data_IF_487727779508
#
_entry.id   IF_487727779508
#
_cell.length_a   1.000
_cell.length_b   1.000
_cell.length_c   1.000
_cell.angle_alpha   90.00
_cell.angle_beta   90.00
_cell.angle_gamma   90.00
#
_symmetry.space_group_name_H-M   'P 1'
#
loop_
_entity.id
_entity.type
_entity.pdbx_description
1 polymer ?
#
# COMPACT_ATOMS: atom_id res chain seq x y z
N UNK A 1 4.60 -61.41 -9.51
CA UNK A 1 4.12 -59.49 -10.52
C UNK A 1 4.92 -58.60 -9.21
N UNK A 2 6.33 -58.04 -9.40
CA UNK A 2 6.64 -57.14 -8.34
C UNK A 2 5.43 -55.75 -8.45
N UNK A 3 4.81 -55.71 -7.16
CA UNK A 3 4.30 -53.95 -6.79
C UNK A 3 4.79 -53.27 -7.68
N UNK A 4 4.06 -52.55 -8.24
CA UNK A 4 4.96 -51.19 -8.73
C UNK A 4 5.28 -50.35 -7.79
N UNK A 5 6.19 -49.35 -7.65
CA UNK A 5 6.24 -48.36 -6.62
C UNK A 5 4.64 -47.71 -6.28
N UNK A 6 3.89 -47.03 -5.22
CA UNK A 6 3.22 -46.51 -5.21
C UNK A 6 3.11 -45.12 -6.11
N UNK A 7 4.36 -44.16 -6.15
CA UNK A 7 4.38 -43.24 -6.95
C UNK A 7 4.20 -43.37 -8.40
N UNK A 8 4.72 -44.45 -8.91
CA UNK A 8 4.61 -44.68 -10.23
C UNK A 8 3.12 -45.53 -10.39
N UNK A 9 2.35 -45.74 -9.67
CA UNK A 9 0.66 -46.57 -9.89
C UNK A 9 -0.02 -44.95 -9.78
N UNK A 10 0.46 -44.01 -8.65
CA UNK A 10 -0.09 -42.97 -9.07
C UNK A 10 -0.26 -41.97 -10.10
N UNK A 11 1.42 -41.71 -10.89
CA UNK A 11 1.22 -41.16 -12.15
C UNK A 11 0.48 -41.70 -13.15
N UNK A 12 0.47 -43.48 -13.02
CA UNK A 12 -0.72 -43.87 -14.30
C UNK A 12 -1.75 -43.60 -13.85
N UNK A 13 -2.30 -43.39 -13.08
CA UNK A 13 -3.64 -43.10 -12.33
C UNK A 13 -3.95 -41.67 -12.72
N UNK A 14 -3.14 -40.83 -12.57
CA UNK A 14 -3.39 -39.65 -12.64
C UNK A 14 -3.35 -39.15 -14.77
N UNK A 15 -2.48 -40.32 -15.14
CA UNK A 15 -2.58 -39.72 -16.67
C UNK A 15 -3.68 -40.72 -17.03
N UNK A 16 -4.07 -41.43 -16.40
CA UNK A 16 -5.54 -42.04 -17.29
C UNK A 16 -6.62 -40.96 -16.68
N UNK A 17 -6.47 -39.75 -15.86
CA UNK A 17 -7.94 -39.19 -15.77
C UNK A 17 -7.50 -37.84 -16.59
N UNK A 18 -6.05 -37.53 -17.05
CA UNK A 18 -5.86 -36.23 -17.87
C UNK A 18 -6.28 -36.78 -19.32
N UNK A 19 -6.30 -38.33 -19.71
CA UNK A 19 -6.88 -38.38 -21.15
C UNK A 19 -8.13 -38.10 -21.76
N UNK A 20 -9.13 -37.76 -20.46
CA UNK A 20 -10.62 -37.52 -20.99
C UNK A 20 -10.75 -36.18 -19.99
N UNK A 21 -11.83 -35.11 -21.02
CA UNK A 21 -11.85 -33.85 -20.40
C UNK A 21 -13.19 -33.75 -19.33
N UNK A 22 -13.87 -35.13 -19.08
CA UNK A 22 -14.76 -34.96 -18.01
C UNK A 22 -13.73 -35.08 -16.83
N UNK A 23 -13.04 -35.79 -16.49
CA UNK A 23 -11.95 -35.90 -15.55
C UNK A 23 -11.83 -34.41 -15.03
N UNK A 24 -10.84 -33.49 -16.03
CA UNK A 24 -11.02 -32.56 -15.06
C UNK A 24 -12.21 -31.51 -14.72
N UNK A 25 -13.40 -31.87 -15.09
CA UNK A 25 -14.81 -31.36 -14.40
C UNK A 25 -15.22 -32.21 -13.36
N UNK A 26 -14.78 -33.47 -13.34
CA UNK A 26 -15.14 -34.02 -12.19
C UNK A 26 -13.94 -33.86 -10.83
N UNK A 27 -12.83 -33.84 -11.39
CA UNK A 27 -11.72 -33.45 -10.06
C UNK A 27 -11.83 -32.05 -9.63
N UNK A 28 -11.79 -31.34 -10.81
CA UNK A 28 -12.31 -29.56 -9.82
C UNK A 28 -13.31 -29.60 -9.30
N UNK A 29 -14.06 -30.04 -9.51
CA UNK A 29 -15.73 -29.99 -8.83
C UNK A 29 -15.27 -30.73 -7.27
N UNK A 30 -14.48 -31.68 -6.89
CA UNK A 30 -14.06 -32.43 -6.10
C UNK A 30 -12.90 -31.77 -5.19
N UNK A 31 -11.87 -31.15 -5.80
CA UNK A 31 -11.30 -29.97 -5.19
C UNK A 31 -11.79 -28.94 -4.88
N UNK A 32 -12.74 -28.22 -5.44
CA UNK A 32 -13.88 -26.96 -4.55
C UNK A 32 -14.43 -27.39 -3.21
N UNK A 33 -15.08 -29.11 -3.23
CA UNK A 33 -15.65 -29.22 -2.11
C UNK A 33 -14.70 -29.43 -1.28
N UNK A 34 -13.14 -30.24 -1.23
CA UNK A 34 -12.19 -30.32 -0.46
C UNK A 34 -11.54 -29.15 0.21
N UNK A 35 -11.88 -27.89 -0.59
CA UNK A 35 -11.48 -26.81 -0.18
C UNK A 35 -12.55 -26.83 1.14
N UNK A 36 -13.63 -26.50 0.55
CA UNK A 36 -14.87 -26.09 1.41
C UNK A 36 -14.75 -27.31 3.02
N UNK A 37 -14.75 -28.56 2.74
CA UNK A 37 -15.06 -29.05 3.85
C UNK A 37 -13.77 -29.54 4.66
N UNK A 38 -12.23 -29.72 3.89
CA UNK A 38 -10.94 -29.92 4.66
C UNK A 38 -10.93 -31.24 4.43
N UNK A 39 -11.40 -31.60 3.57
CA UNK A 39 -11.77 -33.40 3.13
C UNK A 39 -12.02 -33.89 1.56
N UNK A 40 -11.89 -34.74 1.22
CA UNK A 40 -12.62 -35.27 0.12
C UNK A 40 -13.93 -35.83 0.81
N UNK A 41 -14.82 -35.31 -0.15
CA UNK A 41 -16.37 -35.46 -0.10
C UNK A 41 -16.97 -34.97 -0.49
N UNK A 42 -18.60 -34.60 -0.45
CA UNK A 42 -19.50 -34.38 -1.24
C UNK A 42 -20.26 -34.79 -2.47
N UNK A 43 -20.63 -34.11 -3.28
CA UNK A 43 -21.01 -34.21 -4.64
C UNK A 43 -20.91 -33.31 -5.88
N UNK A 44 -20.41 -33.29 -6.74
CA UNK A 44 -20.19 -33.20 -7.90
C UNK A 44 -21.09 -33.15 -8.68
N UNK A 45 -22.13 -32.24 -9.37
CA UNK A 45 -22.96 -32.43 -10.43
C UNK A 45 -21.99 -31.53 -11.82
N UNK A 46 -21.94 -32.71 -12.95
CA UNK A 46 -21.68 -32.36 -13.95
C UNK A 46 -22.97 -32.39 -15.03
N UNK A 47 -22.80 -31.22 -16.07
CA UNK A 47 -23.66 -30.84 -16.79
C UNK A 47 -23.16 -30.58 -18.52
N UNK A 48 -23.76 -30.87 -19.34
CA UNK A 48 -23.51 -30.50 -20.54
C UNK A 48 -22.79 -31.64 -21.12
N UNK A 49 -22.51 -33.21 -20.99
CA UNK A 49 -21.90 -33.79 -20.95
C UNK A 49 -22.26 -34.20 -22.39
N UNK A 50 -20.58 -34.56 -22.95
CA UNK A 50 -20.65 -35.09 -24.53
C UNK A 50 -21.20 -36.59 -24.61
N UNK A 51 -21.25 -37.73 -25.54
CA UNK A 51 -21.64 -38.83 -25.83
C UNK A 51 -20.08 -39.22 -25.29
N UNK A 52 -19.19 -39.19 -25.71
CA UNK A 52 -17.67 -39.91 -25.13
C UNK A 52 -17.55 -39.68 -23.93
N UNK A 53 -17.81 -38.48 -22.69
CA UNK A 53 -17.99 -37.93 -22.11
C UNK A 53 -18.78 -39.14 -21.01
N UNK A 54 -19.89 -39.24 -21.36
CA UNK A 54 -20.79 -40.43 -20.92
C UNK A 54 -19.88 -41.71 -20.83
N UNK A 55 -20.09 -42.07 -21.88
CA UNK A 55 -18.89 -43.48 -21.85
C UNK A 55 -17.76 -43.75 -20.99
N UNK A 56 -16.91 -42.67 -21.04
CA UNK A 56 -16.42 -42.48 -20.17
C UNK A 56 -16.58 -43.07 -18.86
N UNK A 57 -17.39 -41.97 -18.36
CA UNK A 57 -18.27 -42.09 -16.42
C UNK A 57 -18.89 -43.51 -17.14
N UNK A 58 -19.59 -44.07 -17.63
CA UNK A 58 -19.94 -45.39 -17.42
C UNK A 58 -18.80 -46.29 -17.49
N UNK A 59 -17.94 -46.19 -17.51
CA UNK A 59 -16.56 -47.45 -17.78
C UNK A 59 -15.51 -47.44 -16.67
N UNK A 60 -16.08 -46.18 -15.93
CA UNK A 60 -14.96 -46.01 -14.67
C UNK A 60 -16.41 -46.49 -13.53
N UNK A 61 -17.38 -45.96 -13.90
CA UNK A 61 -18.39 -46.40 -12.49
C UNK A 61 -19.01 -47.77 -12.83
N UNK A 62 -18.90 -48.54 -13.64
CA UNK A 62 -19.72 -49.59 -14.09
C UNK A 62 -21.25 -49.45 -14.37
N UNK A 63 -21.65 -48.47 -14.45
CA UNK A 63 -23.25 -47.83 -14.49
C UNK A 63 -23.55 -46.86 -15.30
N UNK A 64 -24.85 -47.17 -16.11
CA UNK A 64 -25.33 -46.36 -17.22
C UNK A 64 -26.28 -44.86 -16.87
N UNK A 65 -25.17 -43.91 -17.50
CA UNK A 65 -26.03 -42.78 -17.58
C UNK A 65 -26.32 -42.14 -18.84
N UNK A 66 -26.89 -43.18 -19.90
CA UNK A 66 -27.23 -42.82 -21.03
C UNK A 66 -28.74 -41.93 -20.66
N UNK A 67 -29.15 -40.59 -21.41
CA UNK A 67 -30.74 -39.98 -21.61
C UNK A 67 -30.15 -38.96 -20.30
N UNK A 68 -29.41 -39.00 -19.59
CA UNK A 68 -29.34 -37.68 -18.09
C UNK A 68 -28.62 -36.64 -18.87
N UNK A 69 -29.48 -35.55 -18.49
CA UNK A 69 -28.96 -34.08 -19.34
C UNK A 69 -27.74 -33.94 -17.53
N UNK A 70 -27.45 -34.63 -16.69
CA UNK A 70 -26.29 -33.86 -15.62
C UNK A 70 -26.45 -35.44 -14.59
N UNK A 71 -24.82 -35.29 -14.50
CA UNK A 71 -24.40 -36.91 -13.71
C UNK A 71 -24.27 -36.19 -12.47
N UNK A 72 -24.60 -36.82 -11.35
CA UNK A 72 -24.25 -36.63 -9.75
C UNK A 72 -23.33 -37.57 -9.40
N UNK A 73 -21.66 -37.35 -9.14
CA UNK A 73 -21.47 -37.92 -8.73
C UNK A 73 -20.62 -37.73 -6.86
N UNK A 74 -21.23 -39.10 -6.32
CA UNK A 74 -20.46 -38.31 -5.00
C UNK A 74 -19.11 -38.68 -4.55
N UNK A 75 -18.74 -38.66 -3.22
CA UNK A 75 -17.54 -38.90 -2.84
C UNK A 75 -17.18 -40.55 -3.03
N UNK A 76 -18.14 -40.68 -1.92
CA UNK A 76 -18.38 -42.39 -1.85
C UNK A 76 -18.19 -43.23 -3.05
N UNK A 77 -19.31 -42.86 -4.47
CA UNK A 77 -18.94 -43.34 -5.14
C UNK A 77 -18.26 -43.62 -6.24
N UNK A 78 -17.35 -42.24 -5.93
CA UNK A 78 -15.82 -42.15 -6.81
C UNK A 78 -14.78 -42.92 -6.35
N UNK A 79 -15.00 -43.18 -4.59
CA UNK A 79 -14.08 -43.93 -4.21
C UNK A 79 -14.28 -45.38 -4.37
N UNK A 80 -15.50 -45.65 -4.21
CA UNK A 80 -15.90 -46.98 -4.40
C UNK A 80 -15.69 -47.83 -6.04
N UNK A 81 -15.50 -46.80 -7.26
CA UNK A 81 -15.01 -47.24 -8.09
C UNK A 81 -13.61 -47.27 -8.65
N UNK A 82 -12.95 -46.25 -7.43
CA UNK A 82 -11.45 -46.30 -7.44
C UNK A 82 -11.25 -47.90 -7.16
N UNK A 83 -11.37 -48.11 -5.76
CA UNK A 83 -11.01 -49.09 -5.32
C UNK A 83 -11.38 -50.52 -5.68
N UNK A 84 -12.59 -50.81 -7.13
CA UNK A 84 -12.63 -51.78 -7.75
C UNK A 84 -12.25 -51.58 -9.11
N UNK A 85 -11.08 -50.56 -9.05
CA UNK A 85 -10.06 -50.45 -10.46
C UNK A 85 -8.89 -51.06 -9.92
N UNK A 86 -7.93 -50.95 -11.01
CA UNK A 86 -6.43 -51.46 -10.85
C UNK A 86 -5.84 -50.19 -10.03
N UNK A 87 -6.32 -49.23 -9.52
CA UNK A 87 -5.98 -48.13 -8.66
C UNK A 87 -6.49 -48.07 -7.13
N UNK A 88 -6.91 -49.48 -6.64
CA UNK A 88 -7.31 -49.25 -5.51
C UNK A 88 -6.83 -49.32 -4.69
N UNK A 89 -5.61 -48.99 -4.47
CA UNK A 89 -4.93 -48.71 -3.35
C UNK A 89 -4.27 -46.79 -3.57
N UNK A 90 -4.86 -46.48 -4.09
CA UNK A 90 -4.74 -44.90 -4.69
C UNK A 90 -5.70 -43.99 -3.77
N UNK A 91 -5.28 -43.76 -2.82
CA UNK A 91 -6.04 -42.36 -2.08
C UNK A 91 -6.76 -41.17 -3.35
N UNK A 92 -8.36 -40.89 -2.99
CA UNK A 92 -8.50 -39.73 -3.31
C UNK A 92 -7.88 -38.25 -3.83
N UNK A 93 -7.52 -37.93 -2.23
CA UNK A 93 -6.86 -36.94 -2.02
C UNK A 93 -5.73 -36.94 -2.54
N UNK A 94 -4.75 -38.10 -2.74
CA UNK A 94 -3.00 -38.39 -3.76
C UNK A 94 -3.48 -37.95 -5.34
N UNK A 95 -4.65 -38.43 -5.59
CA UNK A 95 -5.19 -37.92 -6.92
C UNK A 95 -5.57 -36.55 -7.39
N UNK A 96 -5.91 -35.93 -6.43
CA UNK A 96 -6.37 -34.38 -6.72
C UNK A 96 -4.87 -33.42 -6.28
N UNK A 97 -3.84 -34.03 -5.87
CA UNK A 97 -2.76 -33.36 -5.45
C UNK A 97 -2.06 -33.87 -6.51
N UNK A 98 -1.76 -34.94 -7.06
CA UNK A 98 -1.39 -34.94 -8.48
C UNK A 98 -1.57 -34.20 -9.31
N UNK A 99 -2.78 -34.28 -9.69
CA UNK A 99 -3.67 -33.69 -10.88
C UNK A 99 -3.53 -32.43 -10.92
N UNK A 100 -3.13 -31.38 -9.92
CA UNK A 100 -3.58 -30.36 -9.66
C UNK A 100 -1.94 -29.85 -9.71
N UNK A 101 -0.64 -30.24 -9.09
CA UNK A 101 0.41 -30.33 -9.07
C UNK A 101 0.82 -29.56 -7.64
N UNK A 102 -0.09 -29.26 -6.65
CA UNK A 102 -0.36 -28.59 -5.70
C UNK A 102 -0.64 -29.40 -4.48
N UNK A 103 -0.11 -28.95 -3.07
CA UNK A 103 -1.35 -29.84 -1.99
C UNK A 103 -2.40 -29.00 -2.01
N UNK A 104 -3.71 -30.21 -1.40
CA UNK A 104 -4.71 -29.67 -1.06
C UNK A 104 -4.79 -29.30 0.41
N UNK A 105 -5.34 -27.98 0.51
CA UNK A 105 -5.30 -27.17 1.95
C UNK A 105 -7.05 -26.92 2.11
N UNK A 106 -7.67 -27.33 3.21
CA UNK A 106 -8.34 -26.76 3.65
C UNK A 106 -8.91 -25.44 4.17
N UNK A 107 -10.37 -24.77 3.66
CA UNK A 107 -9.98 -23.17 4.03
C UNK A 107 -10.10 -22.91 5.23
N UNK A 108 -10.12 -23.71 6.18
CA UNK A 108 -10.12 -23.44 7.86
C UNK A 108 -8.64 -23.77 7.64
N UNK A 109 -8.17 -24.65 7.32
CA UNK A 109 -6.19 -24.94 7.66
C UNK A 109 -5.35 -23.56 6.92
N UNK A 110 -6.22 -23.08 5.26
CA UNK A 110 -5.54 -21.68 4.99
C UNK A 110 -5.64 -20.64 5.78
N UNK A 111 -6.97 -20.87 6.62
CA UNK A 111 -7.55 -18.97 7.36
C UNK A 111 -5.94 -19.74 8.67
N UNK A 112 -6.29 -20.77 9.25
CA UNK A 112 -5.58 -21.15 10.41
C UNK A 112 -3.60 -20.30 9.93
N UNK A 113 -3.11 -20.98 8.57
CA UNK A 113 -1.75 -20.91 8.46
C UNK A 113 -1.71 -19.38 8.14
N UNK A 114 -2.40 -18.67 7.85
CA UNK A 114 -2.83 -17.40 7.50
C UNK A 114 -2.56 -16.56 8.60
N UNK A 115 -3.13 -16.47 9.48
CA UNK A 115 -3.39 -16.39 11.19
C UNK A 115 -2.29 -16.80 11.84
N UNK A 116 -1.30 -17.84 11.92
CA UNK A 116 -0.32 -17.95 12.16
C UNK A 116 0.74 -16.97 11.76
N UNK A 117 1.04 -16.83 10.50
CA UNK A 117 1.87 -16.22 9.92
C UNK A 117 1.92 -14.65 10.46
N UNK A 118 0.45 -14.42 10.39
CA UNK A 118 0.21 -12.46 10.74
C UNK A 118 0.94 -12.50 12.14
N UNK A 119 0.31 -13.05 13.00
CA UNK A 119 0.71 -13.50 14.41
C UNK A 119 2.36 -13.62 14.55
N UNK A 120 3.19 -14.24 13.41
CA UNK A 120 4.39 -14.15 13.64
C UNK A 120 4.94 -12.90 13.34
N UNK A 121 4.56 -11.87 12.17
CA UNK A 121 5.20 -10.54 11.79
C UNK A 121 4.97 -10.17 12.98
N UNK A 122 4.16 -9.93 13.40
CA UNK A 122 3.21 -9.41 14.51
C UNK A 122 4.09 -9.29 16.02
N UNK A 123 4.48 -10.43 16.73
CA UNK A 123 5.11 -10.79 17.41
C UNK A 123 6.41 -9.96 17.20
N UNK A 124 7.55 -10.58 15.82
CA UNK A 124 8.32 -9.67 16.01
C UNK A 124 8.64 -8.64 15.32
N UNK A 125 7.35 -7.79 14.76
CA UNK A 125 7.44 -6.43 15.30
C UNK A 125 7.23 -5.64 16.29
N UNK A 126 6.58 -6.17 17.32
CA UNK A 126 6.75 -5.96 18.85
C UNK A 126 8.02 -6.15 19.60
N UNK A 127 8.38 -7.11 19.31
CA UNK A 127 10.09 -7.40 19.62
C UNK A 127 10.95 -6.43 19.07
N UNK A 128 11.12 -5.69 17.88
CA UNK A 128 11.98 -5.02 17.36
C UNK A 128 11.60 -3.65 18.00
N UNK A 129 10.30 -2.84 18.36
CA UNK A 129 10.11 -2.17 19.27
C UNK A 129 10.13 -2.17 20.67
N UNK A 130 10.56 -3.17 21.35
CA UNK A 130 10.42 -3.35 22.74
C UNK A 130 11.42 -2.35 23.26
N UNK A 131 10.12 -1.91 24.83
CA UNK A 131 11.16 -1.06 25.42
C UNK A 131 10.77 0.85 25.06
N UNK A 132 9.98 0.68 23.56
CA UNK A 132 9.84 1.80 23.33
C UNK A 132 8.04 2.04 23.52
N UNK A 133 7.68 3.44 23.71
CA UNK A 133 6.32 3.93 23.33
C UNK A 133 5.20 3.42 22.37
N UNK A 134 5.84 2.47 21.65
CA UNK A 134 4.73 2.08 20.34
C UNK A 134 4.85 0.58 20.60
N UNK A 135 5.49 -0.34 21.76
CA UNK A 135 4.99 -1.27 21.89
C UNK A 135 4.19 -1.74 22.69
N UNK A 136 3.40 -0.59 23.46
CA UNK A 136 1.99 -1.10 23.69
C UNK A 136 0.97 -1.27 22.97
N UNK A 137 1.08 -0.23 21.86
CA UNK A 137 0.31 0.36 21.01
C UNK A 137 0.14 -0.57 19.46
N UNK A 138 0.78 -1.50 19.32
CA UNK A 138 1.29 -2.05 17.93
C UNK A 138 -0.29 -3.05 17.80
N UNK A 139 -0.58 -3.63 19.08
CA UNK A 139 -1.84 -5.02 19.16
C UNK A 139 -2.80 -3.76 18.64
N UNK A 140 -3.02 -2.78 19.20
CA UNK A 140 -4.48 -2.08 18.85
C UNK A 140 -4.49 -2.07 17.32
N UNK A 141 -3.27 -1.04 17.07
CA UNK A 141 -3.25 0.05 15.88
C UNK A 141 -3.62 -1.46 14.43
N UNK A 142 -2.96 -3.02 15.23
CA UNK A 142 -3.01 -3.71 14.10
C UNK A 142 -4.46 -4.52 13.86
N UNK A 143 -5.81 -4.47 15.07
CA UNK A 143 -6.88 -4.48 15.19
C UNK A 143 -7.30 -3.79 14.57
N UNK A 144 -6.94 -2.58 14.56
CA UNK A 144 -7.38 -1.26 13.51
C UNK A 144 -7.15 -1.82 11.75
N UNK A 145 -5.89 -1.91 11.70
CA UNK A 145 -5.47 -1.98 9.93
C UNK A 145 -5.92 -3.78 9.19
N UNK A 146 -6.88 -3.95 9.98
CA UNK A 146 -7.67 -5.13 9.44
C UNK A 146 -8.06 -4.88 8.24
N UNK A 147 -7.42 -5.59 6.95
CA UNK A 147 -7.53 -5.31 5.74
C UNK A 147 -8.01 -6.21 5.07
N UNK A 148 -8.84 -6.50 4.19
CA UNK A 148 -9.38 -7.40 3.14
C UNK A 148 -8.36 -8.77 2.88
N UNK A 149 -9.59 -9.77 3.14
CA UNK A 149 -9.14 -11.18 2.72
C UNK A 149 -8.28 -11.07 1.63
N UNK A 150 -7.41 -10.63 1.16
CA UNK A 150 -6.10 -10.31 0.10
C UNK A 150 -4.86 -10.36 0.91
N UNK A 151 -4.80 -10.41 2.25
CA UNK A 151 -3.20 -9.90 3.04
C UNK A 151 -2.01 -9.97 2.02
N UNK A 152 -1.75 -9.22 1.50
CA UNK A 152 -0.59 -8.73 1.24
C UNK A 152 0.54 -9.07 2.94
N UNK A 153 1.09 -9.71 3.43
CA UNK A 153 2.08 -10.10 4.29
C UNK A 153 3.35 -9.15 4.62
N UNK A 154 3.69 -8.61 3.59
CA UNK A 154 4.80 -7.89 3.44
C UNK A 154 4.41 -6.47 3.63
N UNK A 155 3.37 -5.93 2.85
CA UNK A 155 2.76 -4.78 2.64
C UNK A 155 1.88 -4.39 4.34
N UNK A 156 1.16 -5.38 5.27
CA UNK A 156 0.92 -5.30 7.07
C UNK A 156 2.41 -5.46 7.63
N UNK A 157 3.73 -6.08 7.05
CA UNK A 157 5.14 -5.68 7.75
C UNK A 157 5.03 -4.37 7.96
N UNK A 158 5.38 -3.75 6.70
CA UNK A 158 5.82 -2.67 6.09
C UNK A 158 4.62 -1.65 7.02
N UNK A 159 3.81 -2.02 7.09
CA UNK A 159 2.31 -0.48 7.42
C UNK A 159 2.67 -0.79 9.56
N UNK A 160 3.04 -1.69 9.86
CA UNK A 160 3.21 -2.21 11.38
C UNK A 160 4.72 -0.99 11.35
N UNK A 161 5.43 -1.30 11.29
CA UNK A 161 6.89 -0.91 10.98
C UNK A 161 6.36 0.68 11.08
N UNK A 162 6.03 1.26 9.96
CA UNK A 162 5.82 2.53 9.46
C UNK A 162 4.89 3.26 11.26
N UNK A 163 3.75 2.14 11.58
CA UNK A 163 2.97 2.56 13.06
C UNK A 163 3.68 2.75 13.66
N UNK A 164 5.19 2.23 14.28
CA UNK A 164 5.83 2.22 15.06
C UNK A 164 6.72 3.22 15.00
N UNK A 165 6.89 3.69 13.97
CA UNK A 165 8.05 4.74 13.60
C UNK A 165 7.08 5.68 13.83
N UNK A 166 6.02 6.27 13.25
CA UNK A 166 4.98 7.34 13.55
C UNK A 166 4.90 7.71 15.11
N UNK A 167 4.33 6.53 16.02
CA UNK A 167 3.97 6.79 17.11
C UNK A 167 5.00 7.16 18.10
N UNK A 168 6.24 6.90 17.78
CA UNK A 168 7.51 6.96 18.46
C UNK A 168 7.79 8.17 18.15
N UNK A 169 7.93 8.86 17.22
CA UNK A 169 8.36 10.23 16.71
C UNK A 169 7.20 11.16 16.31
N UNK A 170 6.21 10.79 17.19
CA UNK A 170 5.28 12.21 16.97
C UNK A 170 5.67 13.59 17.76
N UNK A 171 5.67 14.44 17.06
CA UNK A 171 5.65 15.49 17.48
C UNK A 171 6.24 16.21 19.02
N UNK A 172 4.64 15.70 19.57
CA UNK A 172 4.13 16.38 20.40
C UNK A 172 5.32 15.60 21.70
N UNK A 173 5.87 14.27 21.48
CA UNK A 173 6.77 13.92 22.82
C UNK A 173 7.89 14.83 22.64
N UNK A 174 8.38 15.54 21.49
CA UNK A 174 9.62 16.31 21.48
C UNK A 174 9.30 17.57 22.05
N UNK A 175 8.21 17.71 22.22
CA UNK A 175 7.80 19.68 22.34
C UNK A 175 7.83 20.35 20.91
N UNK A 176 8.00 19.77 19.62
CA UNK A 176 7.91 20.06 18.25
C UNK A 176 6.82 20.49 17.96
N UNK A 177 6.66 21.09 17.00
CA UNK A 177 5.61 21.67 15.99
C UNK A 177 6.62 21.28 14.52
N UNK A 178 6.12 20.39 13.73
CA UNK A 178 6.15 20.30 12.06
C UNK A 178 5.47 20.65 11.21
N UNK A 179 5.43 20.66 10.26
CA UNK A 179 4.97 20.67 9.18
C UNK A 179 4.43 18.90 8.60
N UNK A 180 3.50 18.80 8.21
CA UNK A 180 3.35 17.21 7.38
C UNK A 180 3.92 16.95 6.74
N UNK A 181 4.38 17.24 5.74
CA UNK A 181 5.33 17.24 4.44
C UNK A 181 6.41 16.68 5.03
N UNK A 182 6.94 17.67 6.03
CA UNK A 182 8.31 17.92 6.84
C UNK A 182 8.23 16.05 7.51
N UNK A 183 7.31 16.05 8.54
CA UNK A 183 7.35 14.86 9.08
C UNK A 183 7.15 13.52 8.06
N UNK A 184 6.47 13.47 7.52
CA UNK A 184 6.45 12.22 6.16
C UNK A 184 7.46 12.50 5.69
N UNK A 185 8.65 13.13 5.62
CA UNK A 185 9.91 13.48 4.18
C UNK A 185 11.02 12.44 5.54
N UNK A 186 10.91 12.89 6.46
CA UNK A 186 11.70 12.79 7.91
C UNK A 186 11.57 11.02 7.97
N UNK A 187 9.98 10.58 8.00
CA UNK A 187 10.35 9.31 8.18
C UNK A 187 9.61 8.21 7.25
N UNK A 188 9.25 8.71 5.89
CA UNK A 188 10.04 7.46 4.91
C UNK A 188 10.74 8.14 3.65
N UNK A 189 11.27 9.34 3.33
CA UNK A 189 12.07 10.29 2.56
C UNK A 189 10.93 10.37 1.17
N UNK A 190 9.39 10.65 1.55
CA UNK A 190 8.61 10.91 0.43
C UNK A 190 7.50 12.03 1.41
N UNK A 191 8.01 13.06 1.22
CA UNK A 191 6.61 14.40 1.53
C UNK A 191 5.15 13.58 1.67
N UNK A 192 4.97 13.20 0.86
CA UNK A 192 3.60 12.89 0.48
C UNK A 192 3.29 11.55 0.83
N UNK A 193 3.72 11.09 1.79
CA UNK A 193 3.47 9.67 2.05
C UNK A 193 1.93 9.92 2.96
N UNK A 194 2.20 10.65 3.58
CA UNK A 194 0.88 11.39 4.82
C UNK A 194 -0.27 12.30 4.37
N UNK A 195 -0.32 12.19 2.95
CA UNK A 195 -1.62 12.81 2.58
C UNK A 195 -2.69 12.29 2.21
N UNK A 196 -3.74 13.01 2.57
CA UNK A 196 -5.07 12.52 2.00
C UNK A 196 -5.43 11.50 1.69
N UNK A 197 -5.76 10.23 1.85
CA UNK A 197 -5.99 9.54 0.84
C UNK A 197 -4.66 8.55 0.51
N UNK A 198 -3.90 8.50 1.14
CA UNK A 198 -2.66 7.55 1.19
C UNK A 198 -3.07 6.25 2.56
N UNK A 199 -2.04 5.52 2.14
CA UNK A 199 -2.04 4.82 3.48
C UNK A 199 -1.83 4.67 4.37
N UNK A 200 -0.24 5.70 4.36
CA UNK A 200 -0.17 6.38 5.39
C UNK A 200 -0.27 7.30 6.26
N UNK A 201 -1.13 7.95 5.32
CA UNK A 201 -2.43 9.46 5.70
C UNK A 201 -3.15 8.37 6.58
N UNK A 202 -3.80 7.35 6.54
CA UNK A 202 -4.67 6.71 6.84
C UNK A 202 -4.22 6.15 8.42
N UNK A 203 -2.88 5.72 8.30
CA UNK A 203 -2.19 4.94 9.70
C UNK A 203 -1.86 6.28 10.18
N UNK A 204 -1.51 7.48 9.97
CA UNK A 204 -1.03 8.82 10.85
C UNK A 204 -2.60 9.13 11.67
N UNK A 205 -3.36 9.41 10.85
CA UNK A 205 -4.34 9.38 11.55
C UNK A 205 -5.64 8.54 12.90
N UNK A 206 -4.71 7.29 12.70
CA UNK A 206 -5.33 6.36 13.48
C UNK A 206 -4.54 6.43 15.00
N UNK A 207 -2.86 6.51 14.37
CA UNK A 207 -2.16 6.66 15.74
C UNK A 207 -2.52 8.20 16.40
N UNK A 208 -2.39 9.22 15.71
CA UNK A 208 -3.07 10.40 16.37
C UNK A 208 -4.11 10.60 16.68
N UNK A 209 -5.40 10.19 16.68
CA UNK A 209 -6.54 9.92 17.42
C UNK A 209 -6.18 8.52 18.88
N UNK A 210 -5.37 7.76 18.63
CA UNK A 210 -5.07 6.78 19.64
C UNK A 210 -4.70 7.62 20.93
N UNK A 211 -3.68 7.86 20.35
CA UNK A 211 -2.30 9.12 20.66
C UNK A 211 -3.49 10.40 21.93
N UNK A 212 -4.48 10.82 21.39
CA UNK A 212 -5.30 11.55 21.43
C UNK A 212 -6.16 11.23 22.75
N UNK A 213 -6.89 9.96 22.58
CA UNK A 213 -7.45 9.22 23.60
C UNK A 213 -6.34 9.05 25.08
N UNK A 214 -5.37 8.34 24.79
CA UNK A 214 -5.00 8.21 25.91
C UNK A 214 -4.13 9.27 26.66
N UNK A 215 -4.31 10.55 25.47
CA UNK A 215 -4.37 12.06 26.73
C UNK A 215 -5.18 12.56 27.34
N UNK A 216 -6.65 12.36 26.72
CA UNK A 216 -7.78 12.35 27.52
C UNK A 216 -8.11 14.11 26.84
N UNK A 217 -7.25 13.91 25.21
CA UNK A 217 -7.71 15.13 24.95
C UNK A 217 -8.74 15.17 23.32
N UNK A 218 -9.23 13.94 23.63
CA UNK A 218 -10.56 13.65 22.59
C UNK A 218 -11.83 14.48 23.23
N UNK A 219 -12.12 15.18 22.23
CA UNK A 219 -13.84 15.49 22.52
C UNK A 219 -15.04 15.00 22.46
N UNK A 220 -15.28 14.58 22.94
CA UNK A 220 -16.73 13.56 22.43
C UNK A 220 -18.06 14.55 22.36
N UNK A 221 -18.91 14.39 21.72
CA UNK A 221 -20.08 14.75 21.26
C UNK A 221 -19.78 15.72 20.11
N UNK A 222 -18.67 16.30 19.78
CA UNK A 222 -18.92 17.86 18.65
C UNK A 222 -19.18 16.72 17.25
N UNK A 223 -20.34 16.76 16.68
CA UNK A 223 -20.17 16.44 14.78
C UNK A 223 -19.55 17.76 14.49
N UNK A 224 -18.29 18.04 14.71
CA UNK A 224 -17.40 19.33 13.65
C UNK A 224 -16.93 18.14 12.47
N UNK A 225 -17.01 19.17 11.44
CA UNK A 225 -16.37 18.80 10.13
C UNK A 225 -15.39 17.79 9.75
N UNK A 226 -15.62 16.89 8.96
CA UNK A 226 -15.07 15.35 9.07
C UNK A 226 -13.16 15.84 9.00
N UNK A 227 -12.94 17.16 7.81
CA UNK A 227 -11.67 18.06 8.06
C UNK A 227 -11.40 18.73 8.81
N UNK A 228 -12.33 19.38 9.67
CA UNK A 228 -11.82 20.10 11.13
C UNK A 228 -11.21 19.14 12.22
N UNK A 229 -12.23 18.17 12.45
CA UNK A 229 -11.70 17.18 13.82
C UNK A 229 -9.77 16.56 13.15
N UNK A 230 -10.46 16.27 11.83
CA UNK A 230 -8.73 15.83 11.61
C UNK A 230 -7.64 16.94 11.53
N UNK A 231 -8.08 18.38 11.64
CA UNK A 231 -6.78 19.37 11.17
C UNK A 231 -6.71 19.51 12.59
N UNK A 232 -7.50 19.57 13.80
CA UNK A 232 -7.38 19.80 15.62
C UNK A 232 -6.64 18.93 15.73
N UNK A 233 -6.93 17.64 15.06
CA UNK A 233 -6.12 16.06 15.95
C UNK A 233 -4.38 16.40 15.71
N UNK A 234 -4.54 16.52 14.14
CA UNK A 234 -3.02 16.70 13.87
C UNK A 234 -2.15 18.26 14.34
N UNK A 235 -3.16 19.28 14.52
CA UNK A 235 -2.35 20.13 15.46
C UNK A 235 -2.04 20.15 16.59
N UNK A 236 -2.97 19.11 17.31
CA UNK A 236 -2.56 18.76 19.05
C UNK A 236 -1.70 17.46 18.98
N UNK A 237 -1.41 16.93 17.84
CA UNK A 237 -0.07 16.10 18.15
C UNK A 237 1.41 16.83 17.35
N UNK A 238 0.84 18.09 17.25
CA UNK A 238 2.31 18.88 16.85
C UNK A 238 2.47 18.75 15.05
N UNK A 239 1.85 18.30 14.42
CA UNK A 239 2.14 17.66 12.56
C UNK A 239 1.00 19.12 12.23
N UNK A 240 1.40 20.51 11.71
CA UNK A 240 1.01 21.17 10.76
C UNK A 240 1.05 20.56 9.31
N UNK A 241 -0.80 20.59 9.14
CA UNK A 241 -1.07 20.33 7.79
C UNK A 241 -0.90 21.24 6.63
N UNK A 242 -0.57 21.06 5.28
CA UNK A 242 -0.25 22.43 4.56
C UNK A 242 -1.32 23.30 4.16
N UNK A 243 -3.03 22.35 4.23
CA UNK A 243 -3.82 22.94 4.19
C UNK A 243 -4.12 24.07 5.27
N UNK A 244 -3.59 24.44 6.75
CA UNK A 244 -3.35 25.45 7.44
C UNK A 244 -2.64 26.04 7.36
N UNK A 245 -1.74 26.14 6.08
CA UNK A 245 -0.40 27.05 5.84
C UNK A 245 -0.77 28.19 6.16
N UNK A 246 -1.86 28.66 5.61
CA UNK A 246 -2.41 29.64 6.25
C UNK A 246 -3.09 30.42 7.08
N UNK A 247 -3.43 29.66 8.27
CA UNK A 247 -3.53 29.52 9.63
C UNK A 247 -2.17 29.44 10.34
N UNK A 248 -1.04 28.76 10.02
CA UNK A 248 0.18 28.66 10.45
C UNK A 248 0.25 29.64 10.41
N UNK A 249 0.51 30.30 9.41
CA UNK A 249 1.18 32.07 9.01
C UNK A 249 0.72 32.83 10.00
N UNK A 250 -0.66 32.89 10.19
CA UNK A 250 -1.08 33.96 11.42
C UNK A 250 -0.78 33.39 13.07
N UNK A 251 -0.37 31.77 13.41
CA UNK A 251 0.11 31.46 14.42
C UNK A 251 2.07 31.68 14.57
N UNK A 252 2.32 32.11 13.15
CA UNK A 252 3.69 32.08 13.12
C UNK A 252 4.50 33.40 12.89
N UNK A 253 3.27 34.33 13.42
CA UNK A 253 3.48 36.01 12.83
C UNK A 253 4.41 36.12 13.92
N UNK A 254 4.43 35.63 15.44
CA UNK A 254 5.03 35.88 16.32
C UNK A 254 6.55 35.99 16.36
N UNK A 255 7.24 34.67 15.29
CA UNK A 255 8.24 34.25 14.72
C UNK A 255 8.81 34.82 13.79
N UNK A 256 7.99 35.52 12.78
CA UNK A 256 8.16 36.66 12.12
C UNK A 256 8.85 38.04 12.65
N UNK A 257 8.07 38.55 13.69
CA UNK A 257 8.47 39.27 14.33
C UNK A 257 10.43 39.31 15.00
N UNK A 258 10.72 38.21 15.18
CA UNK A 258 12.19 38.11 15.67
C UNK A 258 13.17 38.30 14.88
N UNK A 259 12.96 37.85 13.50
CA UNK A 259 14.14 38.15 12.44
C UNK A 259 13.86 39.06 10.97
N UNK A 260 12.46 39.73 11.31
CA UNK A 260 11.79 40.70 9.96
C UNK A 260 11.25 39.85 8.87
N UNK A 261 11.68 38.76 8.93
CA UNK A 261 11.44 37.90 7.48
C UNK A 261 9.69 37.42 7.51
N UNK A 262 9.23 37.69 6.29
CA UNK A 262 8.03 36.37 5.92
C UNK A 262 7.87 35.47 5.63
N UNK A 263 7.45 34.47 6.19
CA UNK A 263 7.35 33.13 5.73
C UNK A 263 5.95 32.41 5.13
N UNK A 264 6.14 32.69 3.26
CA UNK A 264 4.98 32.36 3.05
C UNK A 264 4.65 30.89 2.34
N UNK A 265 3.47 29.66 2.67
CA UNK A 265 3.90 28.57 1.62
C UNK A 265 2.71 29.10 0.71
N UNK A 266 3.17 29.01 -1.03
CA UNK A 266 2.22 28.99 -2.06
C UNK A 266 1.51 27.82 -2.35
N UNK A 267 1.87 26.36 -1.61
CA UNK A 267 0.72 25.60 -2.58
C UNK A 267 0.97 25.30 -3.77
N UNK A 268 2.28 25.36 -4.38
CA UNK A 268 2.18 24.75 -5.92
C UNK A 268 1.79 26.27 -6.52
N UNK A 269 1.17 25.98 -8.07
CA UNK A 269 0.81 27.45 -8.74
C UNK A 269 0.78 28.55 -8.16
N UNK A 270 1.09 29.48 -7.72
CA UNK A 270 0.98 30.95 -7.55
C UNK A 270 -0.72 31.14 -7.51
N UNK A 271 -1.55 31.53 -6.88
CA UNK A 271 -2.97 31.60 -7.43
C UNK A 271 -3.27 33.63 -7.10
N UNK A 272 -4.59 33.99 -7.47
CA UNK A 272 -4.46 35.44 -7.42
C UNK A 272 -3.94 35.97 -6.37
N UNK A 273 -4.68 35.52 -4.81
CA UNK A 273 -4.02 36.31 -4.23
C UNK A 273 -2.66 36.24 -3.32
N UNK A 274 -2.00 35.24 -3.97
CA UNK A 274 -0.21 35.19 -3.65
C UNK A 274 -0.08 36.02 -5.02
N UNK A 275 -0.53 36.39 -5.90
CA UNK A 275 0.53 37.58 -7.01
C UNK A 275 -0.14 38.67 -6.57
N UNK A 276 -1.25 39.16 -5.87
CA UNK A 276 -1.50 40.08 -5.59
C UNK A 276 -0.61 40.54 -4.12
N UNK A 277 -0.13 39.74 -3.50
CA UNK A 277 0.42 39.76 -2.35
C UNK A 277 1.93 40.36 -2.78
N UNK A 278 2.55 39.49 -3.54
CA UNK A 278 3.68 39.90 -4.77
C UNK A 278 3.80 41.45 -5.00
N UNK A 279 2.65 41.98 -5.56
CA UNK A 279 2.54 43.41 -5.77
C UNK A 279 2.90 44.35 -5.16
N UNK A 280 2.21 44.09 -3.74
CA UNK A 280 2.32 45.05 -2.67
C UNK A 280 3.48 44.72 -2.05
N UNK A 281 4.03 43.44 -2.28
CA UNK A 281 5.54 43.21 -1.13
C UNK A 281 6.43 44.27 -2.57
N UNK A 282 6.50 43.86 -3.73
CA UNK A 282 7.19 44.99 -4.84
C UNK A 282 6.96 46.38 -4.14
N UNK A 283 6.01 47.40 -4.48
CA UNK A 283 5.29 48.09 -3.69
C UNK A 283 6.62 48.90 -2.45
N UNK A 284 6.23 47.65 -1.56
CA UNK A 284 7.06 48.23 -0.29
C UNK A 284 8.40 47.68 -0.68
N UNK A 285 8.81 47.50 -1.75
CA UNK A 285 10.60 47.10 -1.35
C UNK A 285 11.07 46.12 -1.47
N UNK A 286 10.61 45.03 -0.50
CA UNK A 286 11.07 43.78 0.12
C UNK A 286 11.33 42.84 -0.96
N UNK A 287 12.78 42.63 -0.91
CA UNK A 287 13.26 41.29 -1.12
C UNK A 287 12.86 39.83 -0.98
N UNK A 288 12.64 39.12 -1.98
CA UNK A 288 12.24 37.78 -2.17
C UNK A 288 13.37 36.71 -1.91
N UNK A 289 12.78 35.78 -1.30
CA UNK A 289 13.85 34.73 -1.54
C UNK A 289 12.45 33.43 -1.49
N UNK A 290 12.94 32.90 -2.75
CA UNK A 290 12.03 31.88 -3.13
C UNK A 290 12.62 30.06 -3.02
N UNK A 291 12.25 29.43 -2.58
CA UNK A 291 12.61 28.04 -2.57
C UNK A 291 10.86 27.04 -3.27
N UNK A 292 11.49 25.85 -3.74
CA UNK A 292 10.48 25.44 -4.23
C UNK A 292 11.20 23.59 -4.00
N UNK A 293 10.12 22.68 -5.00
CA UNK A 293 10.54 21.43 -5.12
C UNK A 293 11.48 21.48 -5.94
N UNK A 294 12.52 20.60 -6.08
CA UNK A 294 13.64 20.31 -7.62
C UNK A 294 13.31 19.37 -8.53
N UNK A 295 12.05 19.73 -9.07
CA UNK A 295 11.72 18.95 -9.69
C UNK A 295 11.28 20.27 -11.29
N UNK A 296 10.49 19.44 -12.76
CA UNK A 296 10.16 20.25 -13.75
C UNK A 296 9.28 21.51 -13.59
N UNK A 297 8.08 21.28 -12.36
CA UNK A 297 6.82 21.74 -11.74
C UNK A 297 7.48 22.80 -11.42
N UNK A 298 8.24 22.82 -10.16
CA UNK A 298 8.73 23.33 -8.95
C UNK A 298 9.72 24.51 -9.38
N UNK A 299 10.23 24.28 -10.74
CA UNK A 299 11.50 25.00 -11.09
C UNK A 299 11.06 25.64 -12.39
N UNK A 300 9.94 25.75 -12.79
CA UNK A 300 9.29 26.28 -13.87
C UNK A 300 7.86 27.84 -12.80
N UNK A 301 7.89 27.20 -11.89
CA UNK A 301 7.14 27.96 -10.99
C UNK A 301 8.12 29.32 -10.25
N UNK A 302 9.26 28.35 -9.75
CA UNK A 302 10.56 29.42 -9.69
C UNK A 302 10.89 30.41 -10.92
N UNK A 303 10.90 30.02 -11.60
CA UNK A 303 10.90 30.90 -13.05
C UNK A 303 10.06 32.38 -12.98
N UNK A 304 8.98 31.56 -13.31
CA UNK A 304 7.40 32.33 -13.50
C UNK A 304 7.47 33.46 -12.41
N UNK A 305 7.42 33.18 -11.01
CA UNK A 305 7.85 34.11 -9.54
C UNK A 305 8.49 35.41 -10.19
N UNK A 306 10.11 34.68 -10.18
CA UNK A 306 10.71 35.55 -10.71
C UNK A 306 10.73 37.07 -11.69
N UNK A 307 10.25 35.96 -12.92
CA UNK A 307 9.84 36.67 -14.08
C UNK A 307 8.70 38.00 -13.64
N UNK A 308 7.85 37.68 -12.69
CA UNK A 308 6.16 38.54 -12.55
C UNK A 308 6.66 39.23 -11.63
N UNK A 309 8.19 39.00 -10.35
CA UNK A 309 8.18 39.63 -9.49
C UNK A 309 9.15 41.11 -10.14
N UNK A 310 8.95 42.70 -10.13
CA UNK A 310 10.04 43.04 -10.51
C UNK A 310 11.00 43.94 -9.37
N UNK A 311 10.65 43.67 -7.82
CA UNK A 311 11.82 43.69 -7.23
C UNK A 311 13.05 43.25 -6.86
N UNK A 312 13.94 42.74 -5.96
CA UNK A 312 14.67 41.60 -5.51
C UNK A 312 14.20 40.68 -5.43
N UNK A 313 14.52 39.29 -6.40
CA UNK A 313 14.42 38.24 -6.44
C UNK A 313 15.49 37.23 -6.27
N UNK A 314 15.69 35.94 -5.39
CA UNK A 314 16.71 34.94 -5.21
C UNK A 314 16.01 34.13 -5.08
N UNK A 315 16.91 32.82 -5.24
CA UNK A 315 16.65 31.71 -5.82
C UNK A 315 17.04 30.91 -4.27
N UNK A 316 16.63 30.42 -3.13
CA UNK A 316 17.19 30.20 -1.80
C UNK A 316 16.99 28.32 -2.03
N UNK A 317 17.97 27.45 -1.72
CA UNK A 317 18.09 25.97 -1.33
C UNK A 317 17.64 25.80 -2.99
N UNK A 318 17.99 26.19 -4.13
CA UNK A 318 17.62 25.88 -5.19
C UNK A 318 19.04 25.33 -6.26
N UNK A 319 20.09 24.83 -5.55
CA UNK A 319 21.19 24.82 -6.32
C UNK A 319 21.80 23.39 -6.54
N UNK A 320 22.66 23.17 -7.30
CA UNK A 320 22.98 21.35 -7.76
C UNK A 320 22.98 20.23 -6.01
N UNK A 321 23.80 21.69 -5.13
CA UNK A 321 24.16 20.57 -4.05
C UNK A 321 22.58 20.38 -3.08
N UNK A 322 21.98 21.44 -3.10
CA UNK A 322 20.61 21.68 -2.63
C UNK A 322 19.76 19.94 -3.41
N UNK A 323 19.60 20.05 -4.84
CA UNK A 323 19.34 19.17 -5.19
C UNK A 323 19.93 17.90 -4.82
N UNK A 324 21.31 17.36 -5.28
CA UNK A 324 21.72 16.09 -4.18
C UNK A 324 20.98 15.92 -2.76
N UNK A 325 21.06 17.03 -2.28
CA UNK A 325 20.47 16.55 -0.67
C UNK A 325 18.83 16.29 -0.56
N UNK A 326 18.36 16.82 -1.50
CA UNK A 326 16.80 16.53 -1.65
C UNK A 326 16.52 15.51 -2.97
N UNK A 327 17.37 15.06 -3.50
CA UNK A 327 16.60 13.67 -4.31
C UNK A 327 16.20 12.62 -3.84
N UNK A 328 14.89 12.12 -4.59
CA UNK A 328 13.99 11.25 -4.31
C UNK A 328 14.44 9.99 -5.16
N UNK A 329 14.10 9.26 -5.01
CA UNK A 329 13.41 7.89 -6.02
C UNK A 329 12.46 8.36 -7.07
N UNK A 330 11.87 8.99 -6.91
CA UNK A 330 10.63 9.18 -8.03
C UNK A 330 11.31 9.38 -8.77
N UNK A 331 10.94 8.36 -10.53
CA UNK A 331 11.70 8.96 -11.38
C UNK A 331 10.44 9.80 -12.07
N UNK A 332 10.80 11.33 -12.68
CA UNK A 332 10.41 12.04 -13.54
C UNK A 332 10.07 11.47 -14.87
N UNK A 333 8.87 11.32 -15.39
CA UNK A 333 8.61 10.97 -16.92
C UNK A 333 8.85 12.01 -17.72
N UNK A 334 9.59 11.77 -18.99
CA UNK A 334 9.70 12.20 -19.91
C UNK A 334 8.44 13.51 -20.27
N UNK A 335 7.40 13.22 -20.37
CA UNK A 335 6.72 14.17 -20.21
C UNK A 335 6.63 15.45 -19.52
N UNK A 336 7.34 14.87 -18.20
CA UNK A 336 7.33 16.49 -17.09
C UNK A 336 8.86 17.01 -17.44
N UNK A 337 9.89 16.24 -17.81
CA UNK A 337 10.92 15.81 -18.29
C UNK A 337 11.13 17.64 -19.63
N UNK A 338 10.64 17.67 -20.23
CA UNK A 338 10.12 18.36 -21.60
C UNK A 338 10.15 19.81 -20.72
N UNK A 339 9.78 20.10 -19.81
CA UNK A 339 8.93 21.15 -18.80
C UNK A 339 10.44 22.13 -18.79
N UNK A 340 11.49 21.41 -18.49
CA UNK A 340 12.84 22.08 -17.85
C UNK A 340 12.88 22.84 -19.17
N UNK A 341 12.80 21.99 -20.44
CA UNK A 341 13.31 22.91 -22.07
C UNK A 341 12.61 24.56 -22.26
N UNK A 342 12.23 25.20 -21.21
CA UNK A 342 11.19 25.82 -21.08
C UNK A 342 11.84 27.06 -20.12
N UNK A 343 12.98 26.57 -19.53
CA UNK A 343 13.93 27.34 -18.32
C UNK A 343 14.95 27.62 -18.91
N UNK A 344 15.28 29.44 -18.96
CA UNK A 344 15.58 29.95 -19.60
C UNK A 344 16.95 30.97 -18.22
N UNK A 345 16.04 31.38 -17.29
CA UNK A 345 16.99 31.73 -16.10
C UNK A 345 18.42 31.02 -15.58
N UNK A 346 19.16 31.61 -15.76
CA UNK A 346 20.67 32.02 -15.77
C UNK A 346 21.17 30.64 -14.79
N UNK A 347 19.75 31.59 -13.53
CA UNK A 347 20.75 31.03 -11.62
C UNK A 347 19.68 29.55 -11.62
N UNK A 348 18.73 29.21 -12.38
CA UNK A 348 18.15 27.65 -12.29
C UNK A 348 18.77 26.47 -13.38
N UNK A 349 19.51 26.88 -14.40
CA UNK A 349 20.37 26.34 -15.56
C UNK A 349 21.08 25.19 -14.97
N UNK A 350 21.72 25.58 -13.70
CA UNK A 350 23.03 24.47 -13.10
C UNK A 350 22.26 23.57 -12.14
N UNK A 351 21.08 24.08 -11.56
CA UNK A 351 19.82 22.48 -10.82
C UNK A 351 19.36 21.76 -11.80
N UNK A 352 18.70 22.26 -13.05
CA UNK A 352 18.54 21.78 -14.81
C UNK A 352 18.75 20.61 -14.84
N UNK A 353 20.31 20.75 -14.92
CA UNK A 353 20.90 20.44 -15.13
C UNK A 353 21.42 18.78 -14.95
N UNK A 354 21.39 19.10 -13.39
CA UNK A 354 21.29 17.84 -12.39
C UNK A 354 20.35 17.23 -12.60
N UNK A 355 18.94 17.67 -12.26
CA UNK A 355 17.53 17.08 -12.58
C UNK A 355 17.35 16.59 -13.76
N UNK A 356 18.01 16.30 -15.07
CA UNK A 356 17.91 16.10 -16.39
C UNK A 356 19.17 15.04 -16.46
N UNK A 357 20.07 15.06 -15.61
CA UNK A 357 21.10 13.91 -15.58
C UNK A 357 20.64 12.60 -14.76
N UNK A 358 20.44 13.07 -13.78
CA UNK A 358 19.67 12.01 -12.89
C UNK A 358 18.36 11.57 -12.78
N UNK A 359 17.11 12.39 -13.58
CA UNK A 359 15.53 12.10 -13.58
C UNK A 359 15.07 11.41 -12.62
N UNK A 360 15.11 12.15 -11.48
CA UNK A 360 14.21 12.29 -10.84
C UNK A 360 13.90 13.37 -9.81
N UNK A 361 13.01 13.60 -8.98
CA UNK A 361 12.50 14.78 -8.01
C UNK A 361 13.62 14.83 -7.49
N UNK A 362 13.91 16.21 -6.62
CA UNK A 362 14.09 16.20 -4.95
C UNK A 362 13.00 17.15 -4.72
N UNK A 363 12.96 17.88 -3.18
CA UNK A 363 11.79 18.14 -2.51
C UNK A 363 12.23 18.41 -1.69
N UNK A 364 12.41 19.86 -1.15
CA UNK A 364 12.44 20.83 -0.55
C UNK A 364 12.57 20.59 0.77
N UNK A 365 11.86 19.46 1.46
CA UNK A 365 11.26 19.51 2.81
C UNK A 365 12.74 18.32 3.16
N UNK A 366 13.19 17.24 2.11
CA UNK A 366 14.49 16.67 2.86
C UNK A 366 15.74 17.38 2.83
N UNK A 367 15.96 18.96 2.49
CA UNK A 367 16.72 19.80 2.24
C UNK A 367 16.66 20.16 4.22
N UNK A 368 15.82 19.88 4.73
CA UNK A 368 16.02 20.61 6.19
C UNK A 368 15.74 19.75 6.91
N UNK A 369 15.96 17.83 6.67
CA UNK A 369 16.06 16.42 7.39
C UNK A 369 17.46 16.94 7.49
#
# INVERSE_FOLDING_TARGET
MSRKPESEQLEECVKYFRQNSVWNKVLRGFKKKYVSYGRFGGSVVIRNLTPEEIEELEGFFGKSFHRQKSVSISAEKFQKALENSRYKEIKPDMILESYFGQPLMGKQEENLLKEQKRQEIIRRVISDYEGTPAQSELEYIMHMLKGDSREDFGELEQQLYLSAEIFNKLPYRMEQKVYLAVFAAMLTGNPHAFDRGTVGGRILELIIQRSLEQRNLLIEGTEIFPAYKRQKSFLAAGILLDDVSNYAMVCNVEAVKKDGTIHMGMNGQPRLAGLMLLDLLEKSGTTIYYSGDLDPEGILIAQKLADYYRGKFHFWHMTPEDYKKSRSEEVISDRRMKILDKITDVGLIPVVDQIKKYKTAGYQERIFV
#
